data_IF_225511006434
#
_entry.id   IF_225511006434
#
_cell.length_a   1.000
_cell.length_b   1.000
_cell.length_c   1.000
_cell.angle_alpha   90.00
_cell.angle_beta   90.00
_cell.angle_gamma   90.00
#
_symmetry.space_group_name_H-M   'P 1'
#
loop_
_entity.id
_entity.type
_entity.pdbx_description
1 polymer ?
#
# COMPACT_ATOMS: atom_id res chain seq x y z
N UNK A 1 18.41 -16.98 -2.02
CA UNK A 1 18.44 -16.20 -1.10
C UNK A 1 19.01 -16.27 0.52
N UNK A 2 19.20 -15.79 0.90
CA UNK A 2 19.42 -15.88 2.49
C UNK A 2 18.55 -16.08 3.72
N UNK A 3 17.71 -16.21 4.54
CA UNK A 3 16.88 -15.95 5.24
C UNK A 3 17.10 -14.70 5.75
N UNK A 4 17.62 -13.91 6.34
CA UNK A 4 18.21 -12.60 6.31
C UNK A 4 17.03 -11.56 4.80
N UNK A 5 17.50 -11.92 4.35
CA UNK A 5 16.99 -11.21 3.07
C UNK A 5 15.11 -11.83 2.50
N UNK A 6 14.76 -12.71 2.95
CA UNK A 6 13.12 -12.85 3.47
C UNK A 6 12.61 -12.11 4.30
N UNK A 7 13.56 -11.84 5.71
CA UNK A 7 13.26 -11.15 6.65
C UNK A 7 12.91 -9.53 6.45
N UNK A 8 13.67 -9.07 5.25
CA UNK A 8 13.81 -7.70 5.47
C UNK A 8 12.64 -7.69 4.23
N UNK A 9 12.41 -8.73 2.91
CA UNK A 9 11.41 -8.91 2.10
C UNK A 9 9.89 -8.87 2.93
N UNK A 10 9.71 -9.58 4.37
CA UNK A 10 8.25 -9.20 4.86
C UNK A 10 8.29 -7.68 5.77
N UNK A 11 9.23 -7.49 6.43
CA UNK A 11 9.18 -6.24 6.77
C UNK A 11 9.01 -5.10 5.84
N UNK A 12 9.34 -5.24 4.61
CA UNK A 12 9.38 -4.47 3.33
C UNK A 12 7.35 -4.21 3.20
N UNK A 13 7.05 -5.18 3.28
CA UNK A 13 5.74 -6.00 2.78
C UNK A 13 4.66 -5.24 3.77
N UNK A 14 5.36 -5.31 4.86
CA UNK A 14 4.54 -5.12 6.34
C UNK A 14 4.71 -3.13 6.60
N UNK A 15 5.48 -3.06 6.00
CA UNK A 15 5.83 -1.59 5.96
C UNK A 15 4.91 -0.91 4.65
N UNK A 16 4.51 -1.27 3.17
CA UNK A 16 3.93 -1.89 2.38
C UNK A 16 1.90 -1.57 3.05
N UNK A 17 2.19 -2.33 3.44
CA UNK A 17 0.79 -2.81 4.21
C UNK A 17 0.39 -1.67 5.08
N UNK A 18 1.45 -1.68 5.89
CA UNK A 18 0.95 0.03 6.67
C UNK A 18 0.62 0.64 5.72
N UNK A 19 1.69 1.85 5.43
CA UNK A 19 0.68 2.72 4.32
C UNK A 19 -0.29 2.47 3.71
N UNK A 20 -0.70 1.41 3.00
CA UNK A 20 -2.17 1.03 2.49
C UNK A 20 -3.30 1.56 3.06
N UNK A 21 -2.85 0.56 4.62
CA UNK A 21 -3.93 1.27 5.43
C UNK A 21 -4.55 2.67 6.28
N UNK A 22 -3.30 3.10 6.28
CA UNK A 22 -3.59 4.55 6.26
C UNK A 22 -3.71 5.17 5.28
N UNK A 23 -3.15 5.39 4.27
CA UNK A 23 -4.10 5.74 3.01
C UNK A 23 -5.15 6.20 2.72
N UNK A 24 -6.08 4.28 3.21
CA UNK A 24 -7.37 4.29 2.88
C UNK A 24 -8.03 5.23 4.47
N UNK A 25 -7.47 4.88 5.23
CA UNK A 25 -8.07 6.27 6.59
C UNK A 25 -8.11 7.37 6.26
N UNK A 26 -7.39 8.00 5.30
CA UNK A 26 -7.25 9.11 4.74
C UNK A 26 -8.69 9.61 3.76
N UNK A 27 -8.57 8.73 2.97
CA UNK A 27 -9.51 8.86 1.96
C UNK A 27 -10.91 8.96 2.70
N UNK A 28 -11.34 7.86 3.75
CA UNK A 28 -12.69 7.82 4.61
C UNK A 28 -12.36 9.34 5.11
N UNK A 29 -11.47 10.18 5.94
CA UNK A 29 -11.91 11.44 5.96
C UNK A 29 -12.03 12.40 5.54
N UNK A 30 -11.45 12.13 4.02
CA UNK A 30 -11.55 13.49 2.74
C UNK A 30 -13.17 12.95 2.48
N UNK A 31 -13.51 11.94 2.68
CA UNK A 31 -14.92 11.79 1.49
C UNK A 31 -16.06 12.53 2.48
N UNK A 32 -15.77 12.94 4.01
CA UNK A 32 -16.48 13.39 4.92
C UNK A 32 -16.69 14.67 4.80
N UNK A 33 -15.72 15.20 3.94
CA UNK A 33 -16.20 16.51 3.97
C UNK A 33 -16.73 17.51 2.57
N UNK A 34 -17.09 18.22 2.65
CA UNK A 34 -18.11 19.06 1.55
C UNK A 34 -17.42 18.80 0.18
N UNK A 35 -18.20 18.41 -0.78
CA UNK A 35 -17.83 18.32 -2.45
C UNK A 35 -17.48 19.28 -3.17
N UNK A 36 -16.46 19.02 -3.63
CA UNK A 36 -15.35 20.36 -4.55
C UNK A 36 -14.61 19.54 -5.09
N UNK A 37 -14.23 20.39 -6.20
CA UNK A 37 -12.65 19.59 -7.05
C UNK A 37 -12.11 19.43 -6.37
N UNK A 38 -11.74 20.17 -5.15
CA UNK A 38 -10.26 19.70 -4.62
C UNK A 38 -10.07 18.31 -4.13
N UNK A 39 -11.26 18.16 -3.36
CA UNK A 39 -11.47 16.97 -2.77
C UNK A 39 -11.57 15.90 -3.73
N UNK A 40 -12.55 16.34 -4.47
CA UNK A 40 -12.64 14.57 -5.83
C UNK A 40 -10.87 14.28 -6.50
N UNK A 41 -9.99 15.42 -6.92
CA UNK A 41 -8.68 15.20 -7.09
C UNK A 41 -7.84 14.76 -5.74
N UNK A 42 -8.15 14.80 -4.64
CA UNK A 42 -7.30 14.28 -3.60
C UNK A 42 -7.72 12.46 -3.62
N UNK A 43 -8.93 12.38 -3.86
CA UNK A 43 -9.97 11.49 -3.76
C UNK A 43 -9.39 10.49 -4.76
N UNK A 44 -8.59 11.03 -6.06
CA UNK A 44 -7.89 9.91 -7.06
C UNK A 44 -6.36 10.22 -6.85
N UNK A 45 -6.20 10.94 -5.92
CA UNK A 45 -4.55 10.69 -5.86
C UNK A 45 -4.38 9.56 -4.47
N UNK A 46 -5.04 9.60 -3.81
CA UNK A 46 -5.25 8.57 -2.95
C UNK A 46 -5.97 7.09 -3.13
N UNK A 47 -6.41 7.56 -4.06
CA UNK A 47 -6.57 5.78 -5.13
C UNK A 47 -5.76 5.44 -5.72
N UNK A 48 -5.14 6.30 -6.43
CA UNK A 48 -3.78 5.72 -6.72
C UNK A 48 -2.57 4.68 -6.44
N UNK A 49 -2.77 5.74 -5.21
CA UNK A 49 -1.51 5.52 -4.08
C UNK A 49 -1.88 4.13 -3.48
N UNK A 50 -3.43 3.61 -2.93
CA UNK A 50 -3.78 2.50 -2.61
C UNK A 50 -3.71 1.27 -3.60
N UNK A 51 -3.45 1.87 -4.86
CA UNK A 51 -3.34 0.47 -6.15
C UNK A 51 -2.02 0.07 -6.33
N UNK A 52 -0.60 1.45 -5.63
CA UNK A 52 0.16 0.99 -6.00
C UNK A 52 1.08 0.22 -4.70
N UNK A 53 0.71 0.56 -3.73
CA UNK A 53 0.64 -0.18 -2.67
C UNK A 53 0.46 -1.16 -2.55
N UNK A 54 -1.19 -1.96 -3.17
CA UNK A 54 -1.65 -3.19 -2.95
C UNK A 54 -0.61 -3.70 -4.41
N UNK A 55 -0.49 -3.55 -5.67
CA UNK A 55 0.24 -3.96 -6.45
C UNK A 55 1.61 -4.31 -5.85
N UNK A 56 2.13 -3.84 -5.16
CA UNK A 56 3.93 -3.91 -4.14
C UNK A 56 4.20 -4.68 -3.20
N UNK A 57 2.66 -5.14 -2.54
CA UNK A 57 2.25 -5.99 -1.66
C UNK A 57 2.36 -7.53 -2.86
N UNK A 58 1.98 -7.43 -3.56
CA UNK A 58 1.87 -8.46 -4.23
C UNK A 58 3.02 -9.25 -4.81
N UNK A 59 3.49 -8.05 -5.35
CA UNK A 59 5.22 -8.22 -5.93
C UNK A 59 6.11 -9.16 -4.54
N UNK A 60 5.91 -8.12 -3.90
CA UNK A 60 6.52 -8.60 -2.62
C UNK A 60 6.57 -9.70 -2.17
N UNK A 61 5.11 -10.72 -2.03
CA UNK A 61 4.78 -11.38 -1.36
C UNK A 61 4.56 -12.51 -2.60
N UNK A 62 4.93 -12.74 -4.03
CA UNK A 62 5.48 -13.27 -4.97
C UNK A 62 6.92 -13.54 -4.99
N UNK A 63 8.15 -12.46 -4.75
CA UNK A 63 8.93 -12.91 -4.29
C UNK A 63 9.27 -13.69 -2.91
N UNK A 64 9.24 -13.29 -1.80
CA UNK A 64 9.06 -14.20 -0.89
C UNK A 64 8.41 -15.62 -1.46
N UNK A 65 7.81 -16.11 -1.58
CA UNK A 65 7.34 -17.26 -2.29
C UNK A 65 8.33 -18.33 -2.95
N UNK A 66 8.81 -17.16 -3.94
CA UNK A 66 9.91 -17.81 -4.93
C UNK A 66 10.93 -18.16 -3.80
N UNK A 67 11.42 -17.24 -2.97
CA UNK A 67 12.58 -17.51 -2.14
C UNK A 67 12.72 -18.82 -0.82
N UNK A 68 11.49 -19.24 -0.62
CA UNK A 68 11.14 -20.26 0.25
C UNK A 68 10.95 -21.44 -0.42
N UNK A 69 10.93 -21.54 -1.75
CA UNK A 69 11.41 -22.37 -2.66
C UNK A 69 13.13 -22.99 -3.16
#
# INVERSE_FOLDING_TARGET
>A
MQKESVSDLQMLQEWFETNRIRETGIVENVRKQPASPERDEMLEICKGNIEEFSMMIQLVASIIEREKE
#
